data_IF_454641702920
#
_entry.id   IF_454641702920
#
_cell.length_a   1.000
_cell.length_b   1.000
_cell.length_c   1.000
_cell.angle_alpha   90.00
_cell.angle_beta   90.00
_cell.angle_gamma   90.00
#
_symmetry.space_group_name_H-M   'P 1'
#
loop_
_entity.id
_entity.type
_entity.pdbx_description
1 polymer ?
#
# COMPACT_ATOMS: atom_id res chain seq x y z
N UNK A 1 16.65 19.39 -27.74
CA UNK A 1 16.45 18.50 -27.20
C UNK A 1 15.63 19.02 -25.69
N UNK A 2 14.21 18.47 -25.29
CA UNK A 2 13.57 18.81 -24.25
C UNK A 2 14.33 17.87 -23.30
N UNK A 3 14.19 18.21 -22.04
CA UNK A 3 14.43 16.94 -20.89
C UNK A 3 13.62 15.66 -20.60
N UNK A 4 11.80 16.32 -20.98
CA UNK A 4 11.45 14.75 -20.87
C UNK A 4 11.85 13.95 -22.11
N UNK A 5 12.30 14.31 -23.02
CA UNK A 5 12.45 13.46 -24.40
C UNK A 5 13.59 12.33 -24.38
N UNK A 6 14.48 13.49 -23.30
CA UNK A 6 16.54 13.03 -23.15
C UNK A 6 16.30 12.15 -21.99
N UNK A 7 15.08 11.89 -21.30
CA UNK A 7 14.39 10.97 -20.25
C UNK A 7 13.97 9.88 -21.06
N UNK A 8 13.34 9.70 -21.65
CA UNK A 8 12.53 8.63 -22.16
C UNK A 8 14.09 7.76 -23.35
N UNK A 9 14.82 8.27 -24.03
CA UNK A 9 15.63 7.69 -24.07
C UNK A 9 16.88 7.29 -23.53
N UNK A 10 16.88 7.81 -21.99
CA UNK A 10 17.92 7.34 -21.64
C UNK A 10 17.31 6.05 -21.20
N UNK A 11 15.81 5.64 -20.56
CA UNK A 11 15.15 4.66 -21.08
C UNK A 11 15.19 3.75 -21.80
N UNK A 12 14.89 4.07 -22.74
CA UNK A 12 15.59 3.14 -24.18
C UNK A 12 17.09 2.94 -24.61
N UNK A 13 17.85 3.50 -23.59
CA UNK A 13 19.32 3.32 -24.35
C UNK A 13 20.00 2.09 -23.09
N UNK A 14 18.76 1.71 -21.73
CA UNK A 14 18.91 0.95 -20.96
C UNK A 14 18.74 -0.57 -21.66
N UNK A 15 17.16 -0.23 -22.21
CA UNK A 15 16.58 -1.66 -22.69
C UNK A 15 17.13 -2.32 -24.40
N UNK A 16 18.22 -1.11 -24.65
CA UNK A 16 19.12 -2.13 -25.80
C UNK A 16 18.40 -1.40 -27.28
N UNK A 17 17.22 -0.49 -26.88
CA UNK A 17 16.49 -0.13 -28.32
C UNK A 17 16.83 1.50 -28.87
N UNK A 18 17.97 2.27 -28.51
CA UNK A 18 18.07 3.04 -28.62
C UNK A 18 18.90 3.20 -29.92
N UNK A 19 18.36 3.85 -31.23
CA UNK A 19 19.34 3.85 -32.83
C UNK A 19 20.54 4.81 -32.47
N UNK A 20 21.42 4.91 -32.71
CA UNK A 20 23.27 5.42 -33.07
C UNK A 20 22.91 6.41 -33.44
N UNK A 21 21.96 7.17 -34.05
CA UNK A 21 21.72 8.76 -34.05
C UNK A 21 21.11 9.48 -33.15
N UNK A 22 20.35 8.67 -32.43
CA UNK A 22 19.42 9.35 -31.30
C UNK A 22 20.35 9.01 -30.05
N UNK A 23 21.12 8.04 -29.70
CA UNK A 23 22.37 7.93 -28.81
C UNK A 23 23.39 9.26 -29.19
N UNK A 24 23.71 9.40 -30.16
CA UNK A 24 24.64 10.87 -30.51
C UNK A 24 24.14 12.17 -29.62
N UNK A 25 22.80 12.15 -30.30
CA UNK A 25 22.38 13.43 -29.64
C UNK A 25 21.62 13.79 -28.51
N UNK A 26 21.35 12.55 -27.73
CA UNK A 26 21.24 12.40 -25.82
C UNK A 26 22.80 12.38 -25.58
N UNK A 27 23.61 12.12 -26.26
CA UNK A 27 25.65 12.71 -25.11
C UNK A 27 25.47 14.28 -25.58
N UNK A 28 25.22 14.56 -26.54
CA UNK A 28 25.41 16.27 -26.64
C UNK A 28 24.33 16.91 -25.91
N UNK A 29 22.99 16.31 -25.34
CA UNK A 29 22.40 16.90 -24.53
C UNK A 29 22.96 16.50 -23.21
N UNK A 30 23.14 15.56 -23.03
CA UNK A 30 24.01 15.47 -21.38
C UNK A 30 25.16 16.06 -21.06
N UNK A 31 25.96 16.67 -21.71
CA UNK A 31 26.90 17.67 -21.85
C UNK A 31 26.71 19.01 -21.31
N UNK A 32 25.35 19.13 -21.85
CA UNK A 32 24.65 20.75 -21.32
C UNK A 32 23.68 20.83 -20.69
N UNK A 33 23.11 19.67 -19.88
CA UNK A 33 22.03 19.43 -18.62
C UNK A 33 22.46 18.96 -17.63
N UNK A 34 22.74 19.47 -16.59
CA UNK A 34 23.19 18.92 -15.30
C UNK A 34 22.16 18.25 -14.71
N UNK A 35 20.39 18.28 -14.90
CA UNK A 35 19.75 17.58 -14.43
C UNK A 35 19.67 16.19 -14.84
N UNK A 36 19.65 16.08 -16.27
CA UNK A 36 19.93 15.05 -17.16
C UNK A 36 20.58 14.08 -16.69
N UNK A 37 21.99 14.59 -16.62
CA UNK A 37 23.21 14.19 -15.93
C UNK A 37 22.98 13.48 -14.65
N UNK A 38 22.59 14.39 -13.30
CA UNK A 38 21.94 13.72 -12.61
C UNK A 38 21.30 12.66 -12.16
N UNK A 39 20.44 12.48 -13.12
CA UNK A 39 19.63 11.30 -13.57
C UNK A 39 20.17 10.20 -13.87
N UNK A 40 21.06 9.79 -14.83
CA UNK A 40 21.96 8.87 -15.76
C UNK A 40 23.20 8.38 -14.36
N UNK A 41 23.33 9.71 -13.44
CA UNK A 41 24.50 8.77 -12.35
C UNK A 41 23.28 8.42 -11.18
N UNK A 42 22.51 8.37 -11.36
CA UNK A 42 21.89 7.92 -9.97
C UNK A 42 21.13 6.53 -10.19
N UNK A 43 20.90 6.14 -11.90
CA UNK A 43 20.48 5.24 -12.23
C UNK A 43 21.73 3.96 -12.60
N UNK A 44 22.71 4.13 -12.97
CA UNK A 44 23.78 4.16 -12.76
C UNK A 44 24.60 3.40 -11.84
N UNK A 45 24.18 4.48 -10.26
CA UNK A 45 24.43 3.96 -9.24
C UNK A 45 23.48 2.68 -8.69
N UNK A 46 21.78 2.94 -8.95
CA UNK A 46 21.18 1.67 -8.98
C UNK A 46 21.79 0.81 -9.49
N UNK A 47 22.04 0.55 -10.43
CA UNK A 47 22.64 -0.78 -11.63
C UNK A 47 23.92 -1.17 -10.41
N UNK A 48 24.89 -0.68 -10.16
CA UNK A 48 25.80 -0.98 -9.98
C UNK A 48 25.60 -1.68 -8.46
N UNK A 49 24.45 -1.08 -7.64
CA UNK A 49 24.01 -2.03 -6.41
C UNK A 49 23.17 -3.56 -6.86
N UNK A 50 22.20 -3.17 -7.99
CA UNK A 50 21.90 -4.63 -7.94
C UNK A 50 23.16 -5.61 -8.85
N UNK A 51 24.25 -5.10 -9.26
CA UNK A 51 25.39 -6.16 -10.03
C UNK A 51 25.66 -6.22 -8.78
N UNK A 52 26.48 -5.65 -7.97
CA UNK A 52 27.09 -5.83 -6.84
C UNK A 52 26.54 -6.93 -5.95
N UNK A 53 25.48 -6.45 -5.30
CA UNK A 53 24.78 -7.56 -4.81
C UNK A 53 25.04 -8.91 -5.48
N UNK A 54 25.99 -9.88 -3.83
CA UNK A 54 26.48 -11.26 -4.18
C UNK A 54 25.14 -11.84 -3.81
N UNK A 55 23.82 -11.54 -4.10
CA UNK A 55 23.05 -13.33 -4.52
C UNK A 55 22.09 -12.67 -5.48
N UNK A 56 22.09 -14.09 -6.52
CA UNK A 56 21.89 -14.89 -7.33
C UNK A 56 22.21 -14.47 -8.23
N UNK A 57 23.59 -15.37 -8.60
CA UNK A 57 24.17 -16.17 -9.75
C UNK A 57 22.83 -16.94 -10.41
N UNK A 58 22.06 -16.54 -10.96
CA UNK A 58 21.59 -16.85 -12.25
C UNK A 58 22.40 -17.26 -13.37
N UNK A 59 23.17 -18.15 -13.43
CA UNK A 59 23.71 -18.56 -14.44
C UNK A 59 22.82 -18.49 -16.12
N UNK A 60 22.36 -17.64 -16.63
CA UNK A 60 21.94 -17.88 -18.17
C UNK A 60 23.15 -18.63 -18.80
N UNK A 61 22.87 -19.84 -18.77
CA UNK A 61 24.27 -20.56 -19.53
C UNK A 61 23.17 -20.60 -21.10
N UNK A 62 23.31 -20.53 -22.46
CA UNK A 62 22.86 -20.33 -23.24
C UNK A 62 22.52 -22.08 -23.49
N UNK A 63 20.84 -22.22 -23.59
CA UNK A 63 20.38 -23.54 -23.41
C UNK A 63 20.84 -23.95 -25.08
N UNK A 64 22.27 -24.67 -25.31
CA UNK A 64 21.89 -25.57 -26.25
C UNK A 64 21.40 -26.76 -25.92
N UNK A 65 20.20 -27.09 -26.94
CA UNK A 65 19.09 -27.84 -27.04
C UNK A 65 19.65 -29.82 -26.74
N UNK A 66 19.71 -30.01 -25.92
CA UNK A 66 19.57 -31.70 -25.37
C UNK A 66 19.72 -31.69 -23.96
N UNK A 67 18.94 -32.42 -24.18
CA UNK A 67 18.98 -33.41 -22.18
C UNK A 67 17.15 -33.53 -21.72
N UNK A 68 16.95 -35.11 -22.37
CA UNK A 68 15.76 -35.43 -21.21
C UNK A 68 15.78 -35.43 -19.97
N UNK A 69 15.58 -34.38 -19.09
CA UNK A 69 15.02 -34.59 -17.53
C UNK A 69 14.54 -35.86 -17.26
N UNK A 70 15.23 -36.91 -16.64
CA UNK A 70 14.49 -38.16 -15.95
C UNK A 70 13.81 -37.16 -14.92
N UNK A 71 12.58 -36.94 -14.82
CA UNK A 71 12.25 -36.30 -13.01
C UNK A 71 12.04 -37.63 -12.20
N UNK A 72 13.38 -37.74 -11.31
CA UNK A 72 13.11 -38.63 -10.43
C UNK A 72 12.30 -38.43 -9.33
N UNK A 73 11.74 -39.45 -9.02
CA UNK A 73 10.89 -39.75 -8.00
C UNK A 73 11.15 -39.19 -6.76
N UNK A 74 12.57 -39.35 -6.61
CA UNK A 74 13.66 -38.26 -5.15
C UNK A 74 13.03 -36.59 -5.63
N UNK A 75 13.01 -35.94 -6.38
CA UNK A 75 13.04 -34.63 -6.55
C UNK A 75 11.52 -34.22 -6.26
N UNK A 76 10.16 -35.13 -6.66
CA UNK A 76 8.95 -35.21 -6.43
C UNK A 76 9.15 -35.30 -4.97
N UNK A 77 9.58 -35.93 -4.22
CA UNK A 77 9.32 -36.29 -3.05
C UNK A 77 9.69 -35.25 -2.11
N UNK A 78 10.61 -34.37 -2.42
CA UNK A 78 11.52 -33.69 -1.84
C UNK A 78 10.90 -32.17 -2.02
N UNK A 79 10.06 -31.83 -2.99
CA UNK A 79 9.04 -30.70 -3.79
C UNK A 79 7.83 -31.00 -2.72
N UNK A 80 7.01 -32.14 -2.59
CA UNK A 80 5.99 -32.57 -1.18
C UNK A 80 6.76 -32.42 0.51
N UNK A 81 7.34 -32.73 0.21
CA UNK A 81 8.34 -32.74 1.58
C UNK A 81 8.38 -30.86 2.06
N UNK A 82 8.62 -30.24 1.47
CA UNK A 82 8.66 -29.01 1.13
C UNK A 82 7.52 -28.00 1.36
N UNK A 83 6.48 -28.28 0.67
CA UNK A 83 4.92 -28.42 0.39
C UNK A 83 4.78 -28.34 1.54
N UNK A 84 4.72 -29.50 2.35
CA UNK A 84 4.61 -29.65 3.97
C UNK A 84 4.79 -28.88 4.59
N UNK A 85 5.72 -28.56 4.42
CA UNK A 85 6.69 -27.53 5.39
C UNK A 85 5.95 -26.17 5.46
N UNK A 86 5.89 -25.74 4.38
CA UNK A 86 5.07 -24.53 4.06
C UNK A 86 3.76 -24.45 4.18
N UNK A 87 3.19 -25.34 4.26
CA UNK A 87 1.33 -25.59 4.85
C UNK A 87 1.92 -25.26 6.37
N UNK A 88 2.58 -26.19 7.00
CA UNK A 88 2.21 -26.24 8.50
C UNK A 88 3.16 -24.39 9.14
N UNK A 89 3.62 -23.93 7.98
CA UNK A 89 4.02 -22.37 8.41
C UNK A 89 3.40 -21.46 8.50
N UNK A 90 1.83 -21.87 7.39
CA UNK A 90 0.97 -21.16 7.21
C UNK A 90 0.01 -21.18 8.46
N UNK A 91 -0.35 -22.52 8.50
CA UNK A 91 -1.34 -22.68 9.40
C UNK A 91 -0.73 -22.23 10.79
N UNK A 92 0.33 -22.51 10.99
CA UNK A 92 0.60 -21.38 12.59
C UNK A 92 0.66 -19.95 12.34
N UNK A 93 1.24 -19.13 10.94
CA UNK A 93 0.53 -18.06 10.85
C UNK A 93 -0.81 -17.60 11.10
N UNK A 94 -1.47 -18.41 10.71
CA UNK A 94 -3.17 -18.04 10.31
C UNK A 94 -3.93 -18.34 11.75
N UNK A 95 -3.19 -18.97 12.89
CA UNK A 95 -3.56 -19.34 13.63
C UNK A 95 -3.06 -18.49 14.57
N UNK A 96 -2.16 -17.82 14.53
CA UNK A 96 -1.41 -16.20 15.21
C UNK A 96 -2.61 -15.00 14.86
N UNK A 97 -2.69 -14.79 13.99
CA UNK A 97 -3.43 -14.06 13.24
C UNK A 97 -5.05 -13.75 13.86
N UNK A 98 -5.21 -15.31 14.20
CA UNK A 98 -7.05 -15.17 14.62
C UNK A 98 -6.90 -15.17 16.15
N UNK A 99 -5.84 -15.39 16.75
CA UNK A 99 -5.76 -15.08 17.55
C UNK A 99 -5.87 -13.66 18.30
N UNK A 100 -4.33 -12.65 17.53
CA UNK A 100 -4.39 -11.47 17.87
C UNK A 100 -6.02 -10.98 17.38
N UNK A 101 -6.34 -11.18 16.28
CA UNK A 101 -7.86 -10.64 15.62
C UNK A 101 -8.82 -10.54 16.99
N UNK A 102 -8.77 -11.92 17.60
CA UNK A 102 -9.83 -12.41 18.74
C UNK A 102 -9.56 -11.72 20.14
N UNK A 103 -8.09 -10.98 19.98
CA UNK A 103 -7.57 -10.05 21.23
C UNK A 103 -8.52 -8.88 20.93
N UNK A 104 -7.90 -8.40 19.93
CA UNK A 104 -8.46 -6.89 19.31
C UNK A 104 -9.84 -6.46 19.33
N UNK A 105 -10.58 -7.64 19.02
CA UNK A 105 -11.95 -7.40 18.86
C UNK A 105 -12.44 -7.24 20.09
N UNK A 106 -12.38 -7.98 20.99
CA UNK A 106 -12.54 -7.85 22.78
C UNK A 106 -12.03 -6.27 23.03
N UNK A 107 -11.29 -5.59 22.73
CA UNK A 107 -10.83 -4.09 23.04
C UNK A 107 -11.21 -3.50 22.23
N UNK A 108 -11.63 -3.64 21.27
CA UNK A 108 -12.18 -2.65 20.32
C UNK A 108 -13.91 -2.51 20.90
N UNK A 109 -14.72 -3.46 21.33
CA UNK A 109 -15.90 -3.43 21.83
C UNK A 109 -15.99 -2.46 23.32
N UNK A 110 -14.75 -2.81 23.95
CA UNK A 110 -14.38 -1.77 25.21
C UNK A 110 -13.92 0.01 25.15
N UNK A 111 -13.16 -0.41 23.76
CA UNK A 111 -12.82 1.43 23.99
C UNK A 111 -14.21 1.72 22.73
N UNK A 112 -14.74 0.97 22.46
CA UNK A 112 -16.31 1.77 22.10
C UNK A 112 -17.24 2.70 22.56
N UNK A 113 -17.23 1.81 23.46
CA UNK A 113 -18.18 1.85 24.92
C UNK A 113 -17.61 2.72 25.79
N UNK A 114 -16.17 2.97 25.83
CA UNK A 114 -15.64 4.24 26.41
C UNK A 114 -15.48 5.70 26.28
N UNK A 115 -15.56 5.14 24.54
CA UNK A 115 -15.31 6.35 23.69
C UNK A 115 -17.27 7.15 23.85
N UNK A 116 -17.66 6.50 23.68
CA UNK A 116 -19.26 6.77 23.65
C UNK A 116 -19.71 7.47 25.31
N UNK A 117 -19.50 6.48 25.91
CA UNK A 117 -19.62 7.10 27.32
C UNK A 117 -19.05 8.49 27.68
N UNK A 118 -17.62 9.05 27.28
CA UNK A 118 -17.09 9.77 27.70
C UNK A 118 -17.43 11.09 26.60
N UNK A 119 -18.14 11.03 25.47
CA UNK A 119 -18.56 11.88 24.36
C UNK A 119 -20.13 12.39 24.99
N UNK A 120 -20.74 11.05 25.33
CA UNK A 120 -22.06 11.68 25.56
C UNK A 120 -22.20 12.51 27.10
N UNK A 121 -20.87 12.09 27.89
CA UNK A 121 -20.81 13.09 29.45
C UNK A 121 -20.28 14.43 28.98
N UNK A 122 -20.01 14.62 28.15
CA UNK A 122 -19.59 15.85 27.66
C UNK A 122 -20.57 17.10 27.56
N UNK A 123 -21.95 16.94 26.76
CA UNK A 123 -22.90 17.64 26.46
C UNK A 123 -23.90 17.30 28.32
N UNK A 124 -23.64 16.50 28.54
CA UNK A 124 -24.37 16.12 30.23
C UNK A 124 -23.45 17.77 31.46
N UNK A 125 -22.53 17.26 31.32
CA UNK A 125 -21.52 18.21 32.13
C UNK A 125 -21.85 20.01 31.53
N UNK A 126 -21.79 20.18 30.39
CA UNK A 126 -21.79 21.01 29.53
C UNK A 126 -23.06 22.03 30.43
N UNK A 127 -24.39 20.91 30.27
CA UNK A 127 -25.61 21.15 30.52
C UNK A 127 -25.78 21.85 31.94
N UNK A 128 -25.02 21.02 32.99
CA UNK A 128 -25.01 21.16 34.59
C UNK A 128 -24.07 22.63 34.84
N UNK A 129 -23.40 22.82 33.88
CA UNK A 129 -22.48 24.44 33.79
C UNK A 129 -23.36 25.03 33.40
N UNK A 130 -24.13 25.09 32.38
CA UNK A 130 -25.24 25.88 31.88
C UNK A 130 -26.14 26.16 32.80
N UNK A 131 -26.55 25.74 33.38
CA UNK A 131 -27.79 25.60 34.51
C UNK A 131 -27.06 26.65 35.86
N UNK A 132 -25.79 26.50 36.47
CA UNK A 132 -25.08 26.66 37.20
C UNK A 132 -24.47 27.91 37.32
N UNK A 133 -23.99 28.35 36.11
CA UNK A 133 -23.00 29.22 35.71
C UNK A 133 -22.87 29.33 34.40
N UNK A 134 -24.40 30.28 34.01
CA UNK A 134 -24.29 30.56 32.55
C UNK A 134 -23.03 32.01 32.12
N UNK A 135 -22.09 32.22 32.94
CA UNK A 135 -21.32 33.31 32.60
C UNK A 135 -20.01 32.52 32.07
N UNK A 136 -19.59 31.40 32.93
CA UNK A 136 -18.27 30.54 32.83
C UNK A 136 -19.22 29.23 31.15
N UNK A 137 -20.23 29.10 31.36
CA UNK A 137 -21.07 28.60 29.70
C UNK A 137 -21.05 29.38 28.71
N UNK A 138 -21.01 30.50 28.79
CA UNK A 138 -20.73 31.67 27.33
C UNK A 138 -18.98 31.84 27.20
N UNK A 139 -18.13 31.63 28.29
CA UNK A 139 -16.66 31.88 28.18
C UNK A 139 -16.49 30.54 27.19
N UNK A 140 -17.34 29.10 27.81
CA UNK A 140 -17.11 27.73 27.49
C UNK A 140 -17.00 27.45 26.19
N UNK A 141 -18.01 28.42 24.96
CA UNK A 141 -19.13 28.05 24.06
C UNK A 141 -17.73 29.28 23.21
N UNK A 142 -17.41 30.09 23.71
CA UNK A 142 -16.33 31.21 22.91
C UNK A 142 -15.34 30.74 22.34
N UNK A 143 -14.86 29.57 23.72
CA UNK A 143 -13.55 28.90 23.60
C UNK A 143 -13.65 27.47 22.56
N UNK A 144 -14.89 27.03 22.58
CA UNK A 144 -15.10 25.70 21.52
C UNK A 144 -15.60 25.94 20.14
N UNK A 145 -15.80 27.46 20.13
CA UNK A 145 -15.98 27.84 18.60
C UNK A 145 -14.87 28.22 17.97
N UNK A 146 -13.99 28.35 18.67
CA UNK A 146 -12.63 29.16 18.75
C UNK A 146 -11.92 27.34 17.84
N UNK A 147 -11.93 26.44 19.12
CA UNK A 147 -11.28 25.28 18.76
C UNK A 147 -11.87 24.64 17.60
N UNK A 148 -13.37 24.41 17.63
CA UNK A 148 -13.78 24.04 16.35
C UNK A 148 -13.53 24.47 15.03
N UNK A 149 -13.56 26.33 14.46
CA UNK A 149 -12.40 26.34 13.33
C UNK A 149 -11.00 26.07 13.39
N UNK A 150 -10.38 25.88 15.02
CA UNK A 150 -9.12 25.48 14.57
C UNK A 150 -9.08 23.85 14.18
N UNK A 151 -9.61 23.09 14.11
CA UNK A 151 -9.85 21.58 14.03
C UNK A 151 -10.41 22.03 12.88
N UNK A 152 -11.35 22.50 12.02
CA UNK A 152 -11.73 22.16 10.96
C UNK A 152 -10.84 22.67 10.07
N UNK A 153 -9.94 23.98 10.03
CA UNK A 153 -8.72 24.04 9.30
C UNK A 153 -7.85 22.72 9.35
N UNK A 154 -7.63 22.43 10.87
CA UNK A 154 -6.93 21.20 10.58
C UNK A 154 -7.46 20.04 9.80
N UNK A 155 -8.70 20.10 10.41
CA UNK A 155 -9.50 18.63 9.03
C UNK A 155 -9.23 18.85 7.98
N UNK A 156 -9.08 20.32 7.23
CA UNK A 156 -9.09 20.24 6.27
C UNK A 156 -7.88 20.07 5.33
N UNK A 157 -6.39 20.75 5.98
CA UNK A 157 -4.91 20.32 5.79
C UNK A 157 -4.80 18.50 6.15
N UNK A 158 -5.28 17.94 6.80
CA UNK A 158 -5.22 16.77 6.92
C UNK A 158 -5.85 15.79 6.09
N UNK A 159 -7.45 16.87 5.66
CA UNK A 159 -7.95 16.37 4.36
C UNK A 159 -7.01 16.41 2.69
N UNK A 160 -6.60 17.51 3.36
CA UNK A 160 -5.90 17.45 1.79
C UNK A 160 -4.22 16.84 1.67
N UNK A 161 -3.58 16.53 3.00
CA UNK A 161 -2.88 15.47 2.78
C UNK A 161 -3.12 14.12 2.40
N UNK A 162 -3.96 13.66 3.23
CA UNK A 162 -4.41 12.65 3.26
C UNK A 162 -5.27 12.15 1.74
N UNK A 163 -5.94 13.37 1.32
CA UNK A 163 -6.24 13.25 -0.32
C UNK A 163 -5.04 13.33 -1.10
N UNK A 164 -3.73 13.47 -1.15
CA UNK A 164 -2.79 13.33 -1.47
C UNK A 164 -2.17 11.94 -2.00
N UNK A 165 -2.20 11.69 -0.38
CA UNK A 165 -1.42 10.01 -0.50
C UNK A 165 -2.94 8.74 -0.77
N UNK A 166 -4.55 9.29 -0.64
CA UNK A 166 -5.30 8.05 -0.06
C UNK A 166 -5.72 8.13 -1.85
N UNK A 167 -5.83 9.12 -2.88
CA UNK A 167 -6.12 9.41 -3.95
C UNK A 167 -5.86 7.60 -4.99
N UNK A 168 -4.79 7.05 -4.79
CA UNK A 168 -4.22 5.98 -5.03
C UNK A 168 -4.88 4.78 -4.48
N UNK A 169 -5.24 5.18 -3.32
CA UNK A 169 -5.42 4.01 -2.20
C UNK A 169 -7.21 3.62 -2.12
N UNK A 170 -7.74 5.21 -2.46
CA UNK A 170 -8.95 4.94 -2.43
C UNK A 170 -10.32 4.48 -3.48
N UNK A 171 -9.10 4.63 -5.48
CA UNK A 171 -9.28 3.98 -6.59
C UNK A 171 -9.11 2.73 -5.93
N UNK A 172 -8.25 2.37 -5.53
CA UNK A 172 -8.20 0.91 -4.95
C UNK A 172 -9.27 0.22 -3.60
N UNK A 173 -9.41 1.15 -2.94
CA UNK A 173 -10.36 0.73 -1.69
C UNK A 173 -12.04 0.31 -2.17
N UNK A 174 -12.28 1.74 -2.93
CA UNK A 174 -13.74 1.49 -4.19
C UNK A 174 -13.33 0.18 -5.18
N UNK A 175 -12.41 -0.19 -5.62
CA UNK A 175 -12.44 -1.41 -6.61
C UNK A 175 -12.77 -2.74 -5.37
N UNK A 176 -11.79 -2.58 -4.60
CA UNK A 176 -12.03 -3.84 -3.57
C UNK A 176 -13.55 -3.98 -2.77
N UNK A 177 -14.06 -3.01 -2.48
CA UNK A 177 -14.94 -2.98 -2.24
C UNK A 177 -16.14 -3.47 -3.82
N UNK A 178 -16.13 -3.31 -4.82
CA UNK A 178 -16.96 -3.37 -5.49
C UNK A 178 -16.92 -5.01 -5.76
N UNK A 179 -15.72 -5.34 -5.81
CA UNK A 179 -15.28 -6.57 -5.74
C UNK A 179 -15.94 -7.83 -4.80
N UNK A 180 -15.88 -7.47 -3.40
CA UNK A 180 -16.38 -8.05 -2.30
C UNK A 180 -18.41 -7.73 -2.47
N UNK A 181 -19.19 -6.76 -3.12
CA UNK A 181 -20.32 -6.94 -3.66
C UNK A 181 -20.73 -7.50 -4.30
N UNK A 182 -19.79 -7.98 -5.70
CA UNK A 182 -20.08 -8.45 -6.91
C UNK A 182 -19.96 -10.41 -6.71
N UNK A 183 -18.82 -10.26 -5.45
CA UNK A 183 -18.74 -11.76 -5.01
C UNK A 183 -20.05 -12.32 -3.77
N UNK A 184 -20.57 -11.77 -2.79
CA UNK A 184 -21.69 -11.79 -2.21
C UNK A 184 -22.83 -11.96 -3.07
N UNK A 185 -23.10 -11.40 -4.47
CA UNK A 185 -24.11 -11.57 -5.01
C UNK A 185 -24.13 -12.77 -5.80
N UNK A 186 -22.79 -12.81 -6.18
CA UNK A 186 -22.60 -14.05 -7.09
C UNK A 186 -22.68 -15.44 -6.06
N UNK A 187 -22.31 -15.40 -4.54
CA UNK A 187 -22.93 -16.49 -3.83
C UNK A 187 -24.39 -16.43 -3.73
N UNK A 188 -24.80 -15.51 -3.42
CA UNK A 188 -26.41 -15.85 -3.63
C UNK A 188 -27.42 -16.30 -4.39
N UNK A 189 -26.47 -15.91 -6.07
CA UNK A 189 -26.80 -16.31 -7.24
C UNK A 189 -26.89 -17.78 -7.29
N UNK A 190 -25.69 -18.32 -6.71
CA UNK A 190 -25.27 -19.88 -6.43
C UNK A 190 -26.10 -20.50 -5.44
N UNK A 191 -26.73 -19.85 -4.38
CA UNK A 191 -27.65 -20.66 -4.04
C UNK A 191 -28.85 -21.71 -4.49
N UNK A 192 -28.81 -22.58 -4.69
CA UNK A 192 -30.12 -23.37 -5.04
C UNK A 192 -31.48 -23.20 -4.70
N UNK A 193 -32.49 -23.34 -5.49
CA UNK A 193 -33.58 -22.54 -5.09
C UNK A 193 -33.84 -23.77 -3.86
N UNK A 194 -34.72 -23.46 -2.74
CA UNK A 194 -35.26 -24.57 -1.54
C UNK A 194 -36.58 -24.39 -2.42
N UNK A 195 -36.55 -25.51 -3.30
CA UNK A 195 -37.76 -26.25 -3.61
C UNK A 195 -39.39 -25.61 -2.20
N UNK A 196 -39.98 -25.29 -2.23
CA UNK A 196 -40.83 -25.53 -1.27
C UNK A 196 -42.59 -26.76 -1.77
#
# INVERSE_FOLDING_TARGET
MRCRDAREWLSAQRDGDLEPSQAEALQEHLVHCAECRACEQSEKQLESLFVSSPSVKRTITPVARTSRSSVSTDQIMRAVQQQKQITAQLDHIRQQQQTRVARMRKAGTVGVALSFLLVSSIPLLFLIVMVMQTTIAIKALTFLEGGIDTMVVLGEYLQNELAYITRDNFLLSGLAFVVVVMMGMWLRLMRPPKEA
#
